data_IF_879730609146
#
_entry.id   IF_879730609146
#
_cell.length_a   1.000
_cell.length_b   1.000
_cell.length_c   1.000
_cell.angle_alpha   90.00
_cell.angle_beta   90.00
_cell.angle_gamma   90.00
#
_symmetry.space_group_name_H-M   'P 1'
#
loop_
_entity.id
_entity.type
_entity.pdbx_description
1 polymer ?
#
# COMPACT_ATOMS: atom_id res chain seq x y z
N UNK A 1 3.43 67.64 -30.83
CA UNK A 1 3.34 66.50 -30.98
C UNK A 1 4.37 65.39 -30.12
N UNK A 2 3.81 64.20 -29.85
CA UNK A 2 4.84 62.76 -29.36
C UNK A 2 5.71 62.63 -28.39
N UNK A 3 5.74 62.16 -26.86
CA UNK A 3 5.19 60.70 -26.86
C UNK A 3 6.89 60.28 -27.31
N UNK A 4 7.71 59.74 -26.48
CA UNK A 4 7.25 58.46 -25.60
C UNK A 4 8.90 57.91 -24.76
N UNK A 5 9.06 58.06 -23.41
CA UNK A 5 9.59 57.31 -22.54
C UNK A 5 8.95 55.54 -22.96
N UNK A 6 10.27 54.33 -22.42
CA UNK A 6 9.91 52.81 -21.82
C UNK A 6 10.49 52.81 -21.45
N UNK A 7 11.05 52.70 -20.43
CA UNK A 7 12.03 51.45 -19.64
C UNK A 7 11.22 50.33 -19.35
N UNK A 8 12.11 49.20 -20.05
CA UNK A 8 11.73 48.18 -19.64
C UNK A 8 11.84 47.69 -18.35
N UNK A 9 10.82 47.15 -17.63
CA UNK A 9 10.97 46.46 -16.15
C UNK A 9 10.73 44.87 -16.46
N UNK A 10 12.03 43.99 -16.47
CA UNK A 10 12.10 42.71 -16.29
C UNK A 10 11.47 41.99 -15.04
N UNK A 11 10.32 41.91 -15.14
CA UNK A 11 9.67 41.00 -13.93
C UNK A 11 10.11 39.53 -14.21
N UNK A 12 10.87 39.28 -13.06
CA UNK A 12 11.07 37.43 -12.53
C UNK A 12 10.20 37.16 -11.69
N UNK A 13 9.12 36.31 -11.92
CA UNK A 13 8.40 35.36 -11.48
C UNK A 13 9.03 34.53 -10.39
N UNK A 14 8.61 34.93 -8.87
CA UNK A 14 8.92 34.14 -7.56
C UNK A 14 7.64 33.30 -7.60
N UNK A 15 8.18 31.96 -8.50
CA UNK A 15 7.42 30.58 -8.14
C UNK A 15 7.78 29.46 -7.02
N UNK A 16 8.68 30.33 -6.57
CA UNK A 16 8.95 29.23 -5.15
C UNK A 16 8.08 29.14 -4.08
N UNK A 17 6.91 30.06 -3.87
CA UNK A 17 6.14 30.35 -2.21
C UNK A 17 4.85 29.84 -2.47
N UNK A 18 4.45 29.13 -3.63
CA UNK A 18 2.95 28.45 -3.66
C UNK A 18 3.45 26.81 -2.89
N UNK A 19 4.18 26.41 -3.28
CA UNK A 19 4.46 24.61 -2.94
C UNK A 19 4.10 24.41 -1.35
N UNK A 20 4.45 25.38 -0.35
CA UNK A 20 4.61 25.30 1.30
C UNK A 20 2.69 25.46 1.39
N UNK A 21 2.49 26.60 1.15
CA UNK A 21 0.82 26.67 1.37
C UNK A 21 -0.07 25.74 0.60
N UNK A 22 0.35 25.28 -0.90
CA UNK A 22 -0.64 23.72 -1.03
C UNK A 22 -0.34 22.66 -0.32
N UNK A 23 0.64 22.52 0.23
CA UNK A 23 0.90 21.35 1.27
C UNK A 23 0.20 21.45 2.59
N UNK A 24 0.16 22.42 3.25
CA UNK A 24 -0.34 23.08 4.63
C UNK A 24 -1.55 22.86 4.21
N UNK A 25 -2.68 23.05 3.55
CA UNK A 25 -3.98 23.11 2.95
C UNK A 25 -4.47 21.81 2.89
N UNK A 26 -3.78 21.05 2.12
CA UNK A 26 -3.88 19.99 1.88
C UNK A 26 -4.06 18.67 2.86
N UNK A 27 -2.74 18.84 3.89
CA UNK A 27 -2.70 18.15 5.06
C UNK A 27 -3.92 18.16 5.62
N UNK A 28 -4.24 18.95 5.62
CA UNK A 28 -5.77 19.81 7.06
C UNK A 28 -7.01 18.98 6.22
N UNK A 29 -7.03 19.25 4.74
CA UNK A 29 -8.12 18.35 3.71
C UNK A 29 -7.72 16.86 3.54
N UNK A 30 -6.89 16.19 3.69
CA UNK A 30 -6.84 14.31 3.43
C UNK A 30 -6.47 13.80 4.73
N UNK A 31 -6.84 14.71 5.97
CA UNK A 31 -6.92 14.46 7.23
C UNK A 31 -5.96 13.30 7.66
N UNK A 32 -5.97 12.43 8.92
CA UNK A 32 -5.16 11.07 9.45
C UNK A 32 -5.30 10.02 9.01
N UNK A 33 -4.43 9.03 8.24
CA UNK A 33 -4.76 7.63 8.26
C UNK A 33 -4.28 7.26 9.35
N UNK A 34 -5.57 6.26 9.72
CA UNK A 34 -5.44 5.28 10.88
C UNK A 34 -5.66 4.12 10.61
N UNK A 35 -4.83 3.02 11.03
CA UNK A 35 -5.12 1.37 10.50
C UNK A 35 -6.50 1.04 11.63
N UNK A 36 -7.00 1.02 10.94
CA UNK A 36 -8.48 -0.07 11.37
C UNK A 36 -8.28 -1.15 11.98
N UNK A 37 -8.34 -2.19 10.81
CA UNK A 37 -8.29 -3.71 11.45
C UNK A 37 -7.40 -4.15 10.23
N UNK A 38 -6.10 -5.05 10.84
CA UNK A 38 -5.60 -5.93 9.79
C UNK A 38 -5.33 -6.96 9.96
N UNK A 39 -4.81 -8.44 9.39
CA UNK A 39 -4.90 -9.79 9.39
C UNK A 39 -3.30 -9.76 8.64
N UNK A 40 -2.67 -11.09 8.81
CA UNK A 40 -1.40 -11.91 7.75
C UNK A 40 -1.43 -13.10 8.20
N UNK A 41 -1.35 -13.94 6.83
CA UNK A 41 -1.01 -15.04 7.06
C UNK A 41 0.05 -15.52 6.28
N UNK A 42 1.34 -16.70 7.04
CA UNK A 42 2.45 -17.07 5.86
C UNK A 42 1.31 -18.42 5.81
N UNK A 43 1.84 -19.40 4.52
CA UNK A 43 0.76 -19.93 3.93
C UNK A 43 2.14 -20.22 2.75
N UNK A 44 2.00 -22.06 2.57
CA UNK A 44 2.82 -22.35 1.32
C UNK A 44 2.74 -21.90 0.38
N UNK A 45 3.67 -21.46 -0.37
CA UNK A 45 4.35 -20.73 -2.17
C UNK A 45 3.51 -21.31 -3.20
N UNK A 46 2.66 -22.38 -3.30
CA UNK A 46 1.75 -23.37 -3.82
C UNK A 46 0.23 -23.37 -3.77
N UNK A 47 -0.23 -22.64 -2.41
CA UNK A 47 -1.41 -22.39 -1.94
C UNK A 47 -1.45 -21.01 -2.56
N UNK A 48 -2.18 -20.57 -3.78
CA UNK A 48 -2.10 -19.13 -3.99
C UNK A 48 -3.18 -19.06 -3.65
N UNK A 49 -3.30 -17.22 -3.16
CA UNK A 49 -4.44 -16.97 -2.30
C UNK A 49 -4.86 -15.67 -3.20
N UNK A 50 -3.67 -14.72 -3.51
CA UNK A 50 -4.53 -14.06 -4.61
C UNK A 50 -4.46 -14.00 -6.01
N UNK A 51 -4.97 -13.74 -6.74
CA UNK A 51 -4.71 -14.13 -8.71
C UNK A 51 -4.16 -13.55 -9.12
N UNK A 52 -2.88 -14.04 -9.71
CA UNK A 52 -1.71 -13.67 -10.84
C UNK A 52 -0.87 -14.18 -10.15
N UNK A 53 0.59 -13.72 -10.67
CA UNK A 53 1.94 -14.23 -10.62
C UNK A 53 2.60 -12.73 -9.96
N UNK A 54 3.56 -13.64 -9.40
CA UNK A 54 5.09 -12.35 -8.58
C UNK A 54 5.20 -12.12 -10.24
N UNK A 55 5.82 -10.53 -10.13
CA UNK A 55 6.31 -10.49 -11.71
C UNK A 55 8.01 -10.87 -11.27
N UNK A 56 8.94 -10.95 -12.43
CA UNK A 56 10.34 -11.92 -12.71
C UNK A 56 11.27 -10.64 -11.88
N UNK A 57 12.12 -11.74 -10.74
CA UNK A 57 13.07 -11.00 -10.05
C UNK A 57 11.82 -10.29 -8.92
N UNK A 58 10.93 -10.03 -8.61
CA UNK A 58 10.52 -9.44 -7.69
C UNK A 58 9.86 -10.54 -6.44
N UNK A 59 10.22 -10.55 -5.15
CA UNK A 59 9.29 -11.31 -3.91
C UNK A 59 8.22 -10.87 -3.28
N UNK A 60 7.62 -9.65 -3.52
CA UNK A 60 7.01 -8.17 -3.71
C UNK A 60 5.71 -8.03 -4.44
N UNK A 61 4.64 -8.09 -4.43
CA UNK A 61 3.15 -7.74 -4.44
C UNK A 61 2.70 -6.69 -4.19
N UNK A 62 1.37 -5.85 -4.30
CA UNK A 62 0.77 -5.37 -3.82
C UNK A 62 -0.14 -4.22 -4.62
N UNK A 63 -1.62 -3.90 -3.54
CA UNK A 63 -2.49 -3.50 -3.91
C UNK A 63 -3.18 -2.35 -3.44
N UNK A 64 -3.85 -1.29 -3.83
CA UNK A 64 -4.38 -0.53 -2.78
C UNK A 64 -5.39 -0.49 -3.55
N UNK A 65 -6.68 -0.47 -2.51
CA UNK A 65 -7.92 -0.42 -3.21
C UNK A 65 -8.33 0.95 -2.21
N UNK A 66 -8.87 1.91 -3.11
CA UNK A 66 -9.46 3.31 -2.86
C UNK A 66 -10.84 3.15 -2.48
N UNK A 67 -11.76 1.87 -3.78
CA UNK A 67 -12.60 1.69 -4.10
C UNK A 67 -12.43 -0.30 -4.30
N UNK A 68 -12.93 -0.67 -3.49
CA UNK A 68 -12.55 -1.81 -3.17
C UNK A 68 -13.44 -3.10 -4.28
N UNK A 69 -13.17 -4.19 -4.42
CA UNK A 69 -14.40 -4.46 -6.02
C UNK A 69 -15.41 -5.18 -6.01
N UNK A 70 -16.52 -4.96 -6.75
CA UNK A 70 -18.26 -5.32 -6.03
C UNK A 70 -17.95 -6.76 -5.46
N UNK A 71 -16.79 -7.43 -6.51
CA UNK A 71 -16.69 -9.18 -5.74
C UNK A 71 -15.51 -9.25 -5.90
N UNK A 72 -15.16 -9.29 -4.36
CA UNK A 72 -13.34 -9.87 -3.92
C UNK A 72 -12.89 -10.92 -4.64
N UNK A 73 -13.76 -12.20 -5.62
CA UNK A 73 -13.44 -13.40 -6.25
C UNK A 73 -12.47 -12.60 -7.51
N UNK A 74 -12.53 -11.55 -7.96
CA UNK A 74 -11.75 -10.89 -9.01
C UNK A 74 -10.09 -10.65 -8.09
N UNK A 75 -10.20 -10.81 -6.98
CA UNK A 75 -8.86 -10.50 -6.60
C UNK A 75 -8.64 -11.87 -5.82
N UNK A 76 -9.22 -12.23 -4.98
CA UNK A 76 -8.92 -13.64 -4.41
C UNK A 76 -8.98 -15.26 -5.14
N UNK A 77 -8.48 -15.61 -4.78
CA UNK A 77 -9.19 -17.33 -5.46
C UNK A 77 -10.15 -17.83 -4.45
N UNK A 78 -10.43 -18.90 -4.58
CA UNK A 78 -11.35 -19.93 -3.76
C UNK A 78 -10.69 -20.26 -2.51
N UNK A 79 -9.24 -20.90 -2.87
CA UNK A 79 -8.65 -21.25 -1.53
C UNK A 79 -8.53 -20.34 -0.71
N UNK A 80 -8.35 -18.64 -0.84
CA UNK A 80 -8.08 -17.74 -0.23
C UNK A 80 -9.89 -17.74 0.78
N UNK A 81 -10.75 -17.68 -0.43
CA UNK A 81 -12.00 -17.74 -0.08
C UNK A 81 -12.98 -18.67 1.13
N UNK A 82 -12.20 -19.58 1.01
CA UNK A 82 -12.19 -20.54 1.73
C UNK A 82 -12.03 -20.61 3.47
N UNK A 83 -11.16 -19.24 3.71
CA UNK A 83 -10.33 -19.02 4.87
C UNK A 83 -10.95 -17.62 5.64
N UNK A 84 -9.99 -16.96 6.39
CA UNK A 84 -10.32 -15.69 7.05
C UNK A 84 -10.46 -14.39 6.20
N UNK A 85 -10.23 -14.69 4.74
CA UNK A 85 -10.24 -13.68 4.23
C UNK A 85 -11.76 -13.20 2.73
N UNK A 86 -12.54 -14.12 3.34
CA UNK A 86 -13.98 -14.54 2.95
C UNK A 86 -14.80 -13.47 2.66
N UNK A 87 -14.47 -12.02 3.71
CA UNK A 87 -15.49 -10.89 3.91
C UNK A 87 -13.97 -9.68 3.63
N UNK A 88 -12.72 -9.55 3.75
CA UNK A 88 -11.55 -8.71 4.69
C UNK A 88 -11.74 -6.98 3.36
N UNK A 89 -11.96 -7.65 1.95
CA UNK A 89 -12.06 -6.44 0.96
C UNK A 89 -13.08 -5.82 1.02
N UNK A 90 -14.32 -6.35 1.60
CA UNK A 90 -15.67 -5.47 0.91
C UNK A 90 -15.79 -4.73 2.67
N UNK A 91 -14.93 -4.90 3.48
CA UNK A 91 -14.88 -3.70 4.92
C UNK A 91 -14.72 -2.37 4.62
N UNK A 92 -13.75 -2.22 3.32
CA UNK A 92 -13.86 -0.75 3.37
C UNK A 92 -14.61 0.19 2.14
N UNK A 93 -15.98 0.37 3.71
CA UNK A 93 -17.28 1.79 3.90
C UNK A 93 -16.60 2.92 4.00
N UNK A 94 -17.23 3.71 3.59
CA UNK A 94 -17.07 4.95 3.81
C UNK A 94 -16.02 5.84 3.25
N UNK A 95 -15.24 6.77 4.51
CA UNK A 95 -14.04 7.07 4.36
C UNK A 95 -12.71 6.34 4.39
N UNK A 96 -12.51 4.95 3.95
CA UNK A 96 -11.50 4.54 4.04
C UNK A 96 -10.86 3.43 2.78
N UNK A 97 -9.81 3.04 3.00
CA UNK A 97 -9.00 2.20 1.94
C UNK A 97 -8.36 0.54 1.96
N UNK A 98 -8.29 -0.43 1.47
CA UNK A 98 -7.43 -1.39 1.57
C UNK A 98 -6.29 -1.38 1.26
N UNK A 99 -5.14 -2.30 1.92
CA UNK A 99 -4.04 -2.48 1.56
C UNK A 99 -3.68 -3.85 1.77
N UNK A 100 -3.28 -4.50 0.20
CA UNK A 100 -3.45 -6.20 0.31
C UNK A 100 -1.97 -5.88 -0.16
N UNK A 101 -1.18 -7.09 0.57
CA UNK A 101 0.53 -7.47 0.10
C UNK A 101 0.36 -8.60 -0.02
N UNK A 102 1.61 -9.38 -0.55
CA UNK A 102 2.41 -10.63 -0.47
C UNK A 102 4.09 -10.36 -0.45
N UNK A 103 4.38 -11.07 0.17
CA UNK A 103 5.41 -11.39 0.53
C UNK A 103 6.23 -12.73 0.60
N UNK A 104 6.40 -13.46 -0.45
CA UNK A 104 7.52 -14.59 -1.09
C UNK A 104 8.40 -14.73 -0.20
N UNK A 105 9.08 -16.12 0.00
CA UNK A 105 10.54 -15.94 1.09
C UNK A 105 10.60 -16.83 1.31
N UNK A 106 11.48 -17.71 1.51
CA UNK A 106 12.41 -18.85 1.42
C UNK A 106 11.32 -19.38 3.01
N UNK A 107 11.61 -20.39 3.37
CA UNK A 107 10.93 -21.26 4.97
C UNK A 107 11.29 -20.48 5.82
N UNK A 108 13.13 -20.91 5.73
CA UNK A 108 13.65 -20.66 6.74
C UNK A 108 13.71 -19.11 7.21
N UNK A 109 13.41 -18.41 6.21
CA UNK A 109 13.87 -16.68 5.95
C UNK A 109 11.99 -15.91 6.33
N UNK A 110 11.22 -17.13 6.93
CA UNK A 110 9.99 -17.01 7.99
C UNK A 110 9.61 -15.51 8.67
N UNK A 111 8.39 -14.98 8.14
CA UNK A 111 8.11 -13.33 8.63
C UNK A 111 6.74 -13.25 8.71
N UNK A 112 6.68 -13.00 9.75
CA UNK A 112 4.85 -12.14 9.52
C UNK A 112 5.57 -10.28 9.73
N UNK A 113 4.28 -10.00 8.85
CA UNK A 113 4.51 -8.30 8.30
C UNK A 113 3.23 -7.98 9.02
N UNK A 114 3.25 -6.35 9.33
CA UNK A 114 2.13 -5.80 10.34
C UNK A 114 2.21 -4.36 9.65
N UNK A 115 1.04 -4.10 10.02
CA UNK A 115 1.16 -2.24 10.10
C UNK A 115 1.87 -1.58 11.03
N UNK A 116 3.08 -1.11 10.77
CA UNK A 116 3.50 0.03 11.49
C UNK A 116 2.95 1.32 12.22
N UNK A 117 3.15 1.76 13.33
CA UNK A 117 3.18 3.10 13.65
C UNK A 117 3.22 4.14 12.43
N UNK A 118 1.59 5.18 12.10
CA UNK A 118 2.00 6.30 12.00
C UNK A 118 1.93 6.37 10.58
N UNK A 119 0.96 5.34 9.82
CA UNK A 119 1.02 5.81 7.96
C UNK A 119 0.47 6.86 8.00
N UNK A 120 0.93 7.74 6.81
CA UNK A 120 1.17 9.28 6.41
C UNK A 120 0.69 9.11 5.13
N UNK A 121 0.25 10.63 4.37
CA UNK A 121 0.12 10.83 3.77
C UNK A 121 1.79 11.78 3.01
N UNK A 122 2.08 11.04 2.63
CA UNK A 122 3.54 11.52 1.63
C UNK A 122 3.48 12.86 0.14
N UNK A 123 2.64 12.50 -0.71
CA UNK A 123 1.82 13.34 -1.82
C UNK A 123 0.10 13.82 -1.95
N UNK A 124 0.07 13.79 -3.58
CA UNK A 124 -1.02 13.83 -3.16
C UNK A 124 -2.11 12.78 -3.77
N UNK A 125 -1.10 11.42 -3.84
CA UNK A 125 -2.43 10.02 -3.90
C UNK A 125 -1.23 9.25 -3.60
N UNK A 126 -0.67 9.90 -2.63
CA UNK A 126 0.77 8.93 -2.31
C UNK A 126 1.02 8.67 -0.40
N UNK A 127 0.94 7.77 -0.02
CA UNK A 127 1.22 7.42 1.39
C UNK A 127 2.49 6.73 1.31
N UNK A 128 2.77 7.09 2.55
CA UNK A 128 4.18 6.31 3.40
C UNK A 128 3.45 5.09 4.66
N UNK A 129 3.29 4.19 4.28
CA UNK A 129 2.78 3.00 5.28
C UNK A 129 3.90 2.32 5.61
N UNK A 130 4.80 2.55 6.91
CA UNK A 130 5.16 1.65 7.45
C UNK A 130 4.69 0.47 7.52
N UNK A 131 5.79 -0.79 7.44
CA UNK A 131 5.29 -2.32 7.91
C UNK A 131 6.40 -2.75 8.63
N UNK A 132 6.14 -3.50 9.50
CA UNK A 132 6.89 -4.01 10.77
C UNK A 132 7.10 -5.63 10.43
N UNK A 133 8.14 -6.10 9.61
CA UNK A 133 8.65 -6.94 9.79
C UNK A 133 9.03 -7.82 11.16
N UNK A 134 8.46 -9.18 11.47
CA UNK A 134 8.55 -9.76 12.56
C UNK A 134 8.58 -11.16 12.24
N UNK A 135 10.68 -12.07 12.61
CA UNK A 135 10.73 -13.20 12.30
C UNK A 135 9.62 -14.13 12.69
N UNK A 136 8.94 -14.91 12.44
CA UNK A 136 8.00 -15.97 12.38
C UNK A 136 9.02 -16.87 13.36
N UNK A 137 8.87 -17.65 14.69
CA UNK A 137 9.32 -18.34 15.63
C UNK A 137 8.53 -19.59 15.71
N UNK A 138 7.62 -19.42 15.26
CA UNK A 138 6.39 -20.78 15.48
C UNK A 138 7.05 -21.78 14.95
N UNK A 139 6.75 -22.70 15.19
CA UNK A 139 7.05 -24.39 14.74
C UNK A 139 5.85 -24.66 13.79
N UNK A 140 5.94 -24.30 12.51
CA UNK A 140 4.86 -24.80 11.48
C UNK A 140 4.89 -26.14 11.06
N UNK A 141 3.78 -26.48 10.66
CA UNK A 141 2.94 -27.87 10.16
C UNK A 141 3.45 -28.04 8.68
N UNK A 142 3.86 -27.04 7.86
CA UNK A 142 3.82 -27.08 6.68
C UNK A 142 5.26 -27.80 6.16
N UNK A 143 5.29 -28.62 5.30
CA UNK A 143 6.02 -28.95 4.30
C UNK A 143 6.31 -28.05 3.15
N UNK A 144 7.13 -27.09 2.72
CA UNK A 144 7.11 -26.66 1.87
C UNK A 144 8.93 -25.84 2.30
N UNK A 145 9.52 -25.33 1.11
CA UNK A 145 10.58 -24.59 0.83
C UNK A 145 10.72 -23.40 0.67
N UNK A 146 9.08 -22.59 0.51
CA UNK A 146 8.98 -21.29 0.10
C UNK A 146 7.78 -21.20 0.43
N UNK A 147 7.14 -20.13 0.98
CA UNK A 147 6.02 -19.47 1.61
C UNK A 147 5.91 -18.19 1.56
N UNK A 148 4.73 -17.68 1.42
CA UNK A 148 4.06 -16.40 1.11
C UNK A 148 3.41 -16.05 2.12
N UNK A 149 3.24 -14.89 2.91
CA UNK A 149 2.98 -14.09 3.63
C UNK A 149 2.21 -12.91 3.24
N UNK A 150 0.54 -13.61 2.93
CA UNK A 150 -0.52 -12.40 2.35
C UNK A 150 -0.95 -11.19 3.80
N UNK A 151 -0.85 -10.50 3.52
CA UNK A 151 -1.65 -9.09 4.42
C UNK A 151 -2.57 -8.42 3.98
N UNK A 152 -3.54 -8.42 4.56
CA UNK A 152 -4.65 -7.51 4.41
C UNK A 152 -4.79 -6.42 5.39
N UNK A 153 -4.86 -5.08 5.00
CA UNK A 153 -5.32 -3.88 6.12
C UNK A 153 -6.08 -2.84 5.40
N UNK A 154 -7.07 -2.29 6.58
CA UNK A 154 -8.72 -1.12 6.23
C UNK A 154 -7.43 -0.03 7.30
N UNK A 155 -7.87 0.81 6.48
CA UNK A 155 -7.42 1.92 6.97
C UNK A 155 -8.52 3.52 6.61
N UNK A 156 -8.67 3.81 7.84
CA UNK A 156 -9.98 4.90 8.37
C UNK A 156 -9.08 6.08 7.74
N UNK A 157 -9.43 7.23 6.96
CA UNK A 157 -9.29 8.64 6.87
C UNK A 157 -10.17 9.01 6.77
N UNK A 158 -9.65 10.21 7.61
CA UNK A 158 -10.65 11.68 8.29
C UNK A 158 -11.12 12.58 7.17
N UNK A 159 -10.42 12.64 6.69
CA UNK A 159 -10.90 13.46 5.61
C UNK A 159 -11.56 13.20 4.20
N UNK A 160 -11.69 12.42 3.93
CA UNK A 160 -12.65 11.35 2.93
C UNK A 160 -11.89 11.71 1.68
N UNK A 161 -10.49 10.75 1.88
CA UNK A 161 -9.60 10.34 0.50
C UNK A 161 -9.01 9.27 0.39
N UNK A 162 -8.64 8.55 -0.51
CA UNK A 162 -7.57 7.29 -0.33
C UNK A 162 -6.64 7.18 -1.38
N UNK A 163 -5.71 7.20 -0.82
CA UNK A 163 -4.42 6.97 -1.96
C UNK A 163 -4.33 6.21 -3.00
N UNK A 164 -3.82 6.38 -3.86
CA UNK A 164 -3.61 5.93 -5.36
C UNK A 164 -2.70 5.18 -5.69
N UNK A 165 -1.53 5.32 -4.61
CA UNK A 165 -0.44 4.57 -4.53
C UNK A 165 0.62 4.99 -2.90
N UNK A 166 0.98 4.17 -2.82
CA UNK A 166 1.79 4.08 -1.68
C UNK A 166 3.42 3.55 -1.95
N UNK A 167 4.39 3.85 -0.89
CA UNK A 167 5.59 3.13 -0.77
C UNK A 167 5.05 2.95 0.72
N UNK A 168 5.85 1.44 0.82
CA UNK A 168 5.81 0.42 2.07
C UNK A 168 7.28 0.55 2.30
N UNK A 169 7.25 0.96 3.52
CA UNK A 169 8.88 0.96 3.92
C UNK A 169 8.80 -0.30 5.28
N UNK A 170 9.16 -1.61 5.11
CA UNK A 170 9.21 -2.53 5.45
C UNK A 170 10.50 -2.48 6.52
N UNK A 171 10.30 -2.18 7.86
CA UNK A 171 11.46 -2.32 8.88
C UNK A 171 11.51 -3.20 9.77
N UNK A 172 12.46 -3.68 10.10
CA UNK A 172 12.85 -4.80 11.09
C UNK A 172 11.99 -4.51 12.87
N UNK A 173 11.22 -5.31 13.23
CA UNK A 173 10.85 -5.17 14.95
C UNK A 173 11.36 -4.74 15.44
N UNK A 174 12.67 -5.57 15.94
CA UNK A 174 13.81 -5.24 17.20
C UNK A 174 14.35 -4.32 16.94
N UNK A 175 15.39 -3.52 15.58
CA UNK A 175 15.92 -2.62 15.42
C UNK A 175 15.48 -1.36 14.77
N UNK A 176 13.88 -1.90 14.49
CA UNK A 176 13.78 -0.51 13.80
C UNK A 176 14.20 -0.04 12.42
N UNK A 177 15.46 -0.80 11.72
CA UNK A 177 16.03 -0.38 10.89
C UNK A 177 15.14 -0.92 9.75
N UNK A 178 15.00 -0.05 8.04
CA UNK A 178 14.39 0.10 7.50
C UNK A 178 15.21 -0.77 6.21
N UNK A 179 14.60 -2.22 6.27
CA UNK A 179 15.17 -3.29 5.13
C UNK A 179 14.88 -3.41 3.99
N UNK A 180 13.52 -2.76 3.45
CA UNK A 180 13.08 -2.56 2.12
C UNK A 180 12.05 -1.51 1.89
N UNK A 181 12.27 -1.60 0.73
CA UNK A 181 11.19 -0.07 0.39
C UNK A 181 10.53 -0.71 -0.96
N UNK A 182 8.98 -0.83 -1.13
CA UNK A 182 7.92 -1.40 -2.10
C UNK A 182 7.16 -0.59 -2.26
N UNK A 183 6.63 -0.15 -3.59
CA UNK A 183 5.98 0.58 -4.22
C UNK A 183 4.71 -0.06 -4.73
N UNK A 184 3.66 0.05 -4.52
CA UNK A 184 2.26 -0.02 -4.66
C UNK A 184 1.46 1.01 -5.51
N UNK A 185 0.71 0.71 -6.07
CA UNK A 185 -0.30 1.01 -6.43
C UNK A 185 -2.36 0.62 -6.91
N UNK A 186 -3.08 1.52 -6.95
CA UNK A 186 -4.40 1.21 -6.85
C UNK A 186 -4.32 -0.24 -8.46
N UNK A 187 -5.16 -0.68 -7.13
CA UNK A 187 -5.60 -2.02 -8.05
C UNK A 187 -6.11 -1.74 -9.66
N UNK A 188 -6.13 -2.18 -10.55
CA UNK A 188 -6.86 -2.30 -11.77
C UNK A 188 -6.87 -4.15 -12.12
N UNK A 189 -8.50 -3.97 -13.09
CA UNK A 189 -8.77 -5.16 -13.26
C UNK A 189 -8.07 -6.02 -14.37
N UNK A 190 -6.93 -4.66 -15.30
CA UNK A 190 -6.37 -5.38 -16.03
C UNK A 190 -5.09 -6.02 -15.64
N UNK A 191 -4.18 -6.29 -14.40
CA UNK A 191 -3.60 -6.92 -13.70
C UNK A 191 -4.19 -8.36 -13.37
N UNK A 192 -5.32 -8.91 -13.70
CA UNK A 192 -5.96 -10.02 -13.10
C UNK A 192 -5.78 -10.65 -14.82
N UNK A 193 -6.14 -9.55 -15.91
CA UNK A 193 -6.33 -10.82 -17.32
C UNK A 193 -5.18 -10.83 -17.58
N UNK A 194 -3.51 -10.52 -17.61
CA UNK A 194 -2.51 -10.49 -17.77
C UNK A 194 -1.69 -11.97 -17.30
N UNK A 195 -2.63 -12.53 -16.80
CA UNK A 195 -2.32 -14.01 -15.83
C UNK A 195 -3.03 -14.96 -16.39
N UNK A 196 -4.16 -15.23 -17.31
CA UNK A 196 -4.55 -16.31 -18.04
C UNK A 196 -4.08 -16.60 -19.37
#
# INVERSE_FOLDING_TARGET
MRRRALLASTATLSLAATSGCLADVRRTVSGEISPAHGNSKPHPADEQYVRGSFSEGSNVRGWLFPEPPDDQTDVFTDRAMQGQYSNDLLWAEGNSFVLLFEVRMAAEDAAFYNVGTSPRWSGWRDAEIPIRRSPDTSERDFDADELVCTHISKFDVEGGGAPSQATLSVRERESNEVVAEYRVSEWSNEETAASQ
#
